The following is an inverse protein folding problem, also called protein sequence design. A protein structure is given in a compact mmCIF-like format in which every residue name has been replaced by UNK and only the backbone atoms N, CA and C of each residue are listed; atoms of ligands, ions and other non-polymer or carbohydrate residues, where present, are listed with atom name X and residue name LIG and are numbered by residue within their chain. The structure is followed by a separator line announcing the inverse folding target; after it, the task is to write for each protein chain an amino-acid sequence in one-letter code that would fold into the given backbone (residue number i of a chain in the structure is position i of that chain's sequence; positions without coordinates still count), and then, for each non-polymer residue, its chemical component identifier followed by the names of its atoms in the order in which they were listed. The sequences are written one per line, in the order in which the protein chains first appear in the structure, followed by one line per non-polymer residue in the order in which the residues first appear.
data_IF_548583328258
#
_entry.id   IF_548583328258
#
_cell.length_a   1.000
_cell.length_b   1.000
_cell.length_c   1.000
_cell.angle_alpha   90.00
_cell.angle_beta   90.00
_cell.angle_gamma   90.00
#
_symmetry.space_group_name_H-M   'P 1'
#
loop_
_entity.id
_entity.type
_entity.pdbx_description
1 polymer ?
#
# COMPACT_ATOMS: atom_id res chain seq x y z
N UNK A 1 12.92 -2.37 3.81
CA UNK A 1 12.39 -1.74 2.99
C UNK A 1 13.02 -0.38 3.63
N UNK A 2 13.74 0.50 2.88
CA UNK A 2 13.98 1.83 3.16
C UNK A 2 12.52 2.91 3.88
N UNK A 3 12.92 3.46 5.01
CA UNK A 3 11.83 4.88 5.57
C UNK A 3 10.95 5.03 4.27
N UNK A 4 11.95 5.67 3.21
CA UNK A 4 11.23 6.16 2.15
C UNK A 4 10.18 5.37 1.17
N UNK A 5 10.54 4.17 1.32
CA UNK A 5 9.98 3.44 0.58
C UNK A 5 8.83 3.09 0.93
N UNK A 6 8.73 2.66 2.32
CA UNK A 6 7.84 2.70 2.98
C UNK A 6 6.65 3.58 3.02
N UNK A 7 7.25 5.03 3.38
CA UNK A 7 6.14 6.01 3.33
C UNK A 7 5.69 6.18 1.29
N UNK A 8 6.37 6.31 0.64
CA UNK A 8 5.62 5.86 -0.69
C UNK A 8 4.69 5.01 -0.60
N UNK A 9 5.09 3.82 -0.20
CA UNK A 9 4.15 3.14 0.42
C UNK A 9 2.57 2.60 0.59
N UNK A 10 3.15 3.41 1.78
CA UNK A 10 1.64 3.65 2.63
C UNK A 10 1.03 5.01 1.85
N UNK A 11 1.79 5.98 1.39
CA UNK A 11 1.04 6.49 0.76
C UNK A 11 0.16 6.27 -0.86
N UNK A 12 0.37 5.55 -1.38
CA UNK A 12 0.07 4.96 -2.59
C UNK A 12 -1.33 3.88 -2.15
N UNK A 13 -1.24 3.46 -0.91
CA UNK A 13 -2.00 2.21 -0.43
C UNK A 13 -3.10 3.30 0.13
N UNK A 14 -3.24 3.78 0.73
CA UNK A 14 -3.98 5.59 1.04
C UNK A 14 -4.70 6.02 0.23
N UNK A 15 -3.81 6.72 -1.14
CA UNK A 15 -4.22 7.01 -2.26
C UNK A 15 -5.12 6.27 -2.96
N UNK A 16 -4.59 4.33 -3.06
CA UNK A 16 -5.92 3.38 -4.06
C UNK A 16 -7.30 3.34 -2.96
N UNK A 17 -6.94 3.63 -1.88
CA UNK A 17 -8.17 3.08 -1.08
C UNK A 17 -9.05 4.44 -0.57
N UNK A 18 -8.55 5.34 -0.94
CA UNK A 18 -9.80 6.63 -0.47
C UNK A 18 -9.65 7.56 -2.21
N UNK A 19 -8.87 7.12 -2.66
CA UNK A 19 -9.13 7.76 -4.30
C UNK A 19 -9.04 9.24 -4.22
N UNK A 20 -7.91 9.93 -2.95
CA UNK A 20 -8.28 11.35 -2.48
C UNK A 20 -6.91 11.99 -2.60
N UNK A 21 -6.59 12.85 -3.35
CA UNK A 21 -5.37 13.22 -3.80
C UNK A 21 -4.74 14.10 -2.84
N UNK A 22 -5.45 13.64 -1.47
CA UNK A 22 -4.51 14.85 -0.31
C UNK A 22 -5.05 13.83 1.13
N UNK A 23 -4.21 13.84 1.54
CA UNK A 23 -3.63 13.23 2.78
C UNK A 23 -3.05 13.98 4.11
N UNK A 24 -2.99 13.51 5.13
CA UNK A 24 -2.42 13.94 6.67
C UNK A 24 -1.65 13.11 6.57
N UNK A 25 -0.51 13.54 7.29
CA UNK A 25 0.73 13.01 7.96
C UNK A 25 0.03 12.09 9.22
N UNK A 26 -0.21 12.49 9.85
CA UNK A 26 -1.29 11.43 11.02
C UNK A 26 -1.74 10.03 10.21
N UNK A 27 -2.55 9.88 9.00
CA UNK A 27 -2.75 8.80 8.25
C UNK A 27 -1.09 7.86 7.63
N UNK A 28 -0.96 9.04 7.39
CA UNK A 28 0.94 8.04 7.41
C UNK A 28 1.24 7.31 8.07
N UNK A 29 1.37 8.43 8.94
CA UNK A 29 2.77 7.65 10.27
C UNK A 29 1.97 6.55 11.09
N UNK A 30 0.64 6.79 11.32
CA UNK A 30 -0.63 6.07 11.66
C UNK A 30 0.01 4.15 11.25
N UNK A 31 -0.29 4.19 9.57
CA UNK A 31 -0.01 3.27 9.02
C UNK A 31 1.03 2.21 8.89
N UNK A 32 1.91 3.10 9.32
CA UNK A 32 3.68 2.78 9.58
C UNK A 32 3.93 2.17 10.88
N UNK A 33 3.08 2.69 11.73
CA UNK A 33 3.44 2.30 13.11
C UNK A 33 2.25 1.30 13.80
N UNK A 34 1.31 0.50 12.73
CA UNK A 34 0.57 -0.48 13.06
C UNK A 34 1.26 -1.39 13.04
N UNK A 35 2.80 -1.75 12.44
CA UNK A 35 3.86 -3.02 12.26
C UNK A 35 4.84 -2.69 13.47
N UNK A 36 4.85 -1.63 14.17
CA UNK A 36 6.40 -0.91 15.07
C UNK A 36 5.95 -1.55 16.24
N UNK A 37 6.93 -1.80 17.03
CA UNK A 37 6.84 -2.02 18.59
C UNK A 37 6.46 -0.42 18.83
N UNK A 38 6.26 -0.45 20.30
CA UNK A 38 6.07 0.73 20.88
C UNK A 38 7.53 1.88 20.93
N UNK A 39 8.75 1.07 20.78
CA UNK A 39 10.25 1.78 20.96
C UNK A 39 10.44 2.07 19.29
N UNK A 40 9.86 1.30 18.46
CA UNK A 40 10.32 2.35 17.38
C UNK A 40 9.19 2.84 16.33
N UNK A 41 8.80 3.34 17.06
CA UNK A 41 7.43 4.38 16.46
C UNK A 41 8.12 5.74 15.87
N UNK A 42 7.43 5.98 14.70
CA UNK A 42 7.87 7.60 14.05
C UNK A 42 7.11 8.22 14.14
N UNK A 43 7.65 9.22 14.87
CA UNK A 43 6.93 10.51 15.34
C UNK A 43 6.20 10.99 13.99
N UNK A 44 5.20 11.85 13.98
CA UNK A 44 4.58 12.48 12.78
C UNK A 44 5.69 13.57 11.77
N UNK A 45 6.11 14.25 13.12
CA UNK A 45 7.02 15.18 12.48
C UNK A 45 8.61 14.45 12.02
N UNK A 46 8.74 13.37 11.87
CA UNK A 46 9.82 12.71 11.19
C UNK A 46 9.04 12.17 9.75
N UNK A 47 7.65 11.73 9.88
CA UNK A 47 7.39 11.65 8.09
C UNK A 47 7.02 12.42 7.87
N UNK A 48 6.19 13.88 8.38
CA UNK A 48 6.43 14.65 7.66
C UNK A 48 7.24 15.49 6.42
N UNK A 49 8.86 15.61 7.51
CA UNK A 49 10.02 16.10 6.86
C UNK A 49 10.54 15.62 5.68
N UNK A 50 10.06 14.04 5.89
CA UNK A 50 10.88 12.98 5.05
C UNK A 50 9.42 13.11 3.45
N UNK A 51 8.19 13.48 4.15
CA UNK A 51 7.38 13.73 2.60
C UNK A 51 7.67 15.07 2.14
N UNK A 52 8.02 15.63 2.44
CA UNK A 52 8.61 17.31 1.96
C UNK A 52 10.30 16.60 1.31
N UNK A 53 10.76 15.75 1.36
CA UNK A 53 11.98 15.71 0.90
C UNK A 53 11.56 15.08 -0.26
N UNK A 54 10.72 13.88 -0.31
CA UNK A 54 10.51 13.24 -1.36
C UNK A 54 9.71 14.07 -2.46
N UNK A 55 9.45 15.57 -2.02
CA UNK A 55 9.00 16.58 -3.11
C UNK A 55 7.01 16.68 -3.22
N UNK A 56 6.67 16.20 -1.89
CA UNK A 56 5.24 16.52 -2.10
C UNK A 56 4.84 18.06 -1.41
N UNK A 57 3.68 18.73 -2.03
CA UNK A 57 3.24 20.12 -1.54
C UNK A 57 2.35 19.64 -0.33
N UNK A 58 3.02 20.56 0.95
CA UNK A 58 2.11 20.71 1.86
C UNK A 58 1.36 22.16 1.48
N UNK A 59 0.17 21.51 1.65
CA UNK A 59 -1.24 22.44 1.84
C UNK A 59 -2.22 22.31 2.77
N UNK A 60 -2.93 23.46 3.05
CA UNK A 60 -4.02 23.53 3.69
C UNK A 60 -5.29 23.57 3.23
N UNK A 61 -5.74 22.20 4.72
CA UNK A 61 -7.45 21.68 3.57
C UNK A 61 -8.75 22.66 4.46
N UNK A 62 -9.39 22.31 4.10
CA UNK A 62 -10.51 23.50 4.17
C UNK A 62 -11.02 23.57 5.76
N UNK A 63 -10.67 22.21 6.23
CA UNK A 63 -10.82 22.30 8.07
C UNK A 63 -9.68 22.82 8.45
N UNK A 64 -8.77 23.70 8.05
CA UNK A 64 -7.95 24.29 8.27
C UNK A 64 -6.43 23.64 9.01
N UNK A 65 -6.56 22.14 8.89
CA UNK A 65 -5.32 21.31 8.79
C UNK A 65 -4.75 21.40 8.19
N UNK A 66 -3.49 20.98 8.03
CA UNK A 66 -1.89 20.93 7.34
C UNK A 66 -2.14 19.59 6.52
N UNK A 67 -1.67 19.24 5.57
CA UNK A 67 -1.56 18.23 4.90
C UNK A 67 -0.74 18.41 3.75
N UNK A 68 -0.68 17.19 2.93
CA UNK A 68 -0.15 16.96 1.42
C UNK A 68 -0.21 16.50 0.06
N UNK A 69 -0.37 17.47 -0.92
CA UNK A 69 -1.18 16.89 -2.29
C UNK A 69 -0.49 15.80 -2.59
N UNK A 70 -1.38 14.75 -3.22
CA UNK A 70 -0.64 13.86 -4.02
C UNK A 70 -0.67 14.44 -5.82
N UNK A 71 0.21 14.16 -6.21
CA UNK A 71 0.43 14.72 -7.53
C UNK A 71 1.17 13.04 -8.56
N UNK A 72 -0.18 12.93 -9.34
CA UNK A 72 -0.10 11.43 -9.88
C UNK A 72 1.65 11.24 -10.14
N UNK A 73 1.71 12.11 -11.27
CA UNK A 73 3.29 11.83 -11.88
C UNK A 73 4.74 11.62 -10.71
N UNK A 74 4.58 12.06 -9.77
CA UNK A 74 5.90 12.33 -9.06
C UNK A 74 5.53 11.21 -8.19
N UNK A 75 4.15 10.72 -7.56
CA UNK A 75 4.06 9.57 -6.84
C UNK A 75 4.20 8.22 -7.99
N UNK A 76 4.22 8.11 -9.23
CA UNK A 76 4.45 7.11 -9.82
C UNK A 76 5.72 7.34 -10.49
N UNK A 77 6.15 8.12 -10.09
CA UNK A 77 8.00 8.39 -10.62
C UNK A 77 8.80 7.46 -9.14
N UNK A 78 8.21 7.83 -8.14
CA UNK A 78 8.83 7.41 -6.66
C UNK A 78 8.57 5.88 -6.55
N UNK A 79 6.85 5.39 -6.92
CA UNK A 79 6.74 4.12 -7.18
C UNK A 79 8.36 3.68 -8.32
N UNK A 80 8.69 3.85 -8.95
CA UNK A 80 9.29 3.07 -9.90
C UNK A 80 10.67 3.09 -9.41
N UNK A 81 10.95 4.45 -8.62
CA UNK A 81 12.63 4.29 -8.60
C UNK A 81 13.11 3.31 -7.31
N UNK A 82 11.34 3.38 -6.00
CA UNK A 82 11.60 2.54 -4.95
C UNK A 82 11.51 0.99 -5.18
N UNK A 83 10.88 0.82 -6.12
CA UNK A 83 10.51 -0.81 -7.05
C UNK A 83 9.04 -0.83 -6.44
N UNK A 84 8.09 -0.03 -5.95
CA UNK A 84 7.30 -0.49 -5.32
C UNK A 84 6.09 -1.02 -6.34
N UNK A 85 5.82 -2.65 -6.45
CA UNK A 85 5.46 -3.11 -7.26
C UNK A 85 3.99 -3.34 -6.54
N UNK A 86 3.02 -3.71 -7.18
CA UNK A 86 2.06 -3.93 -6.36
C UNK A 86 2.06 -5.57 -5.96
N UNK A 87 3.01 -5.93 -5.04
CA UNK A 87 3.16 -7.16 -4.40
C UNK A 87 2.00 -8.11 -3.68
N UNK A 88 0.43 -8.43 -4.45
CA UNK A 88 0.31 -9.88 -3.63
C UNK A 88 1.08 -10.47 -2.50
N UNK A 89 1.19 -10.44 -1.09
CA UNK A 89 1.67 -10.95 -0.46
C UNK A 89 1.18 -11.95 -0.68
N UNK A 90 1.16 -13.45 -1.56
CA UNK A 90 1.08 -14.51 -1.65
C UNK A 90 2.17 -14.93 -2.85
N UNK A 91 3.60 -15.47 -2.49
CA UNK A 91 4.53 -16.08 -2.89
C UNK A 91 5.49 -16.31 -2.00
N UNK A 92 5.43 -16.47 -0.68
CA UNK A 92 6.50 -17.66 -0.78
C UNK A 92 5.18 -19.00 0.19
N UNK A 93 4.99 -19.62 -1.05
CA UNK A 93 4.19 -21.33 -0.64
C UNK A 93 4.67 -22.24 -1.80
N UNK A 94 5.67 -22.81 -1.67
CA UNK A 94 6.59 -23.89 -2.52
C UNK A 94 5.39 -24.56 -3.53
N UNK A 95 6.77 -24.95 -4.47
CA UNK A 95 6.37 -25.96 -5.27
C UNK A 95 5.16 -26.72 -5.04
N UNK A 96 3.86 -26.74 -5.84
CA UNK A 96 3.07 -27.92 -6.11
C UNK A 96 2.51 -27.77 -7.17
N UNK A 97 3.16 -28.33 -7.98
CA UNK A 97 2.06 -28.91 -9.19
C UNK A 97 1.06 -30.06 -8.65
N UNK A 98 -0.33 -29.76 -9.16
CA UNK A 98 -0.92 -30.29 -10.00
C UNK A 98 -2.52 -30.14 -9.46
N UNK A 99 -3.27 -28.73 -9.08
CA UNK A 99 -4.68 -28.91 -8.58
C UNK A 99 -5.34 -28.06 -10.02
N UNK A 100 -4.92 -28.35 -10.96
CA UNK A 100 -5.60 -28.03 -12.14
C UNK A 100 -6.84 -29.05 -13.15
N UNK A 101 -6.92 -30.11 -12.75
CA UNK A 101 -7.33 -31.24 -13.62
C UNK A 101 -8.29 -31.90 -12.58
N UNK A 102 -8.42 -31.54 -11.63
CA UNK A 102 -9.36 -32.36 -10.90
C UNK A 102 -10.65 -32.08 -10.78
N UNK A 103 -11.48 -30.76 -10.70
CA UNK A 103 -12.39 -30.04 -11.15
C UNK A 103 -13.53 -29.85 -12.21
N UNK A 104 -12.77 -30.82 -13.47
CA UNK A 104 -13.51 -30.59 -14.47
C UNK A 104 -14.06 -32.56 -14.45
N UNK A 105 -13.50 -33.45 -14.09
CA UNK A 105 -13.98 -34.45 -14.07
C UNK A 105 -15.18 -34.55 -13.29
N UNK A 106 -15.44 -34.27 -12.06
CA UNK A 106 -16.68 -34.68 -11.00
C UNK A 106 -18.13 -33.61 -11.75
N UNK A 107 -18.14 -33.31 -13.12
CA UNK A 107 -19.17 -33.48 -13.80
C UNK A 107 -19.94 -34.31 -14.15
N UNK A 108 -19.51 -35.81 -14.30
CA UNK A 108 -20.13 -36.84 -15.09
C UNK A 108 -20.57 -38.03 -13.94
N UNK A 109 -20.84 -37.59 -12.64
CA UNK A 109 -21.28 -38.30 -12.08
C UNK A 109 -22.28 -37.63 -10.81
N UNK A 110 -23.17 -36.77 -11.54
CA UNK A 110 -24.62 -36.82 -10.92
C UNK A 110 -25.65 -37.53 -11.70
N UNK A 111 -25.87 -38.81 -11.38
CA UNK A 111 -26.87 -39.28 -11.32
C UNK A 111 -27.85 -39.37 -12.60
N UNK A 112 -28.31 -40.83 -13.24
CA UNK A 112 -28.52 -41.48 -12.58
C UNK A 112 -30.25 -41.32 -11.88
N UNK A 113 -30.99 -40.55 -12.99
CA UNK A 113 -32.35 -41.21 -12.61
C UNK A 113 -33.00 -41.75 -14.39
N UNK A 114 -32.83 -43.04 -14.00
CA UNK A 114 -33.58 -43.83 -14.87
C UNK A 114 -35.13 -43.52 -14.37
#
# INVERSE_FOLDING_TARGET
MSLEAEIVKAIDDEYQETQNKQFLTQVISKRLNEIRSENEQISDRAVSNRIKRLGFDKIRFKNGRMGFRIKDERLGSLKTNYKITRGTEASEASEASGIFEVSLALKKEDDFFK
#
